data_IF_763585027214
#
_entry.id   IF_763585027214
#
_cell.length_a   1.000
_cell.length_b   1.000
_cell.length_c   1.000
_cell.angle_alpha   90.00
_cell.angle_beta   90.00
_cell.angle_gamma   90.00
#
_symmetry.space_group_name_H-M   'P 1'
#
loop_
_entity.id
_entity.type
_entity.pdbx_description
1 polymer ?
#
# COMPACT_ATOMS: atom_id res chain seq x y z
N UNK A 1 8.50 12.77 1.13
CA UNK A 1 9.03 11.51 0.21
C UNK A 1 9.56 11.75 -0.50
N UNK A 2 9.52 12.88 -1.73
CA UNK A 2 10.22 13.09 -2.82
C UNK A 2 11.26 13.62 -2.44
N UNK A 3 12.19 13.73 -1.00
CA UNK A 3 13.56 13.91 -1.30
C UNK A 3 14.32 12.92 -0.72
N UNK A 4 13.59 12.32 -0.71
CA UNK A 4 14.42 10.36 -0.79
C UNK A 4 14.15 9.96 -2.09
N UNK A 5 13.89 10.57 -3.44
CA UNK A 5 13.73 9.64 -4.63
C UNK A 5 14.76 9.46 -5.14
N UNK A 6 14.90 7.82 -5.72
CA UNK A 6 16.39 7.28 -5.96
C UNK A 6 16.82 6.66 -4.45
N UNK A 7 16.71 6.84 -3.41
CA UNK A 7 17.19 6.48 -2.43
C UNK A 7 16.46 5.33 -1.38
N UNK A 8 15.18 5.22 -1.93
CA UNK A 8 14.59 4.34 -0.90
C UNK A 8 13.32 3.43 -2.13
N UNK A 9 13.04 2.37 -1.59
CA UNK A 9 12.13 2.04 -2.42
C UNK A 9 10.64 1.27 -1.42
N UNK A 10 10.04 1.91 -1.83
CA UNK A 10 8.31 1.79 -1.00
C UNK A 10 7.91 0.31 -1.36
N UNK A 11 7.50 -0.24 -0.94
CA UNK A 11 6.97 -1.77 -1.03
C UNK A 11 5.96 -1.76 -0.38
N UNK A 12 4.34 -1.80 -0.81
CA UNK A 12 3.27 -1.98 -0.33
C UNK A 12 3.07 -3.45 0.17
N UNK A 13 2.55 -3.63 1.22
CA UNK A 13 1.94 -5.02 1.41
C UNK A 13 0.60 -5.36 1.91
N UNK A 14 0.06 -5.73 1.47
CA UNK A 14 -1.56 -6.21 2.33
C UNK A 14 -1.68 -7.15 3.59
N UNK A 15 -2.89 -6.01 4.20
CA UNK A 15 -2.52 -6.89 5.37
C UNK A 15 -4.33 -6.31 5.66
N UNK A 16 -5.38 -7.30 4.81
CA UNK A 16 -6.57 -7.37 5.11
C UNK A 16 -7.22 -7.85 6.66
N UNK A 17 -7.24 -6.47 7.45
CA UNK A 17 -7.81 -7.29 8.69
C UNK A 17 -9.38 -7.66 8.94
N UNK A 18 -9.31 -9.05 9.43
CA UNK A 18 -10.55 -9.39 9.29
C UNK A 18 -11.85 -8.36 10.24
N UNK A 19 -11.72 -7.42 11.03
CA UNK A 19 -13.07 -6.60 11.41
C UNK A 19 -13.43 -6.03 10.19
N UNK A 20 -12.59 -5.97 9.28
CA UNK A 20 -13.38 -5.11 8.14
C UNK A 20 -13.52 -6.15 6.91
N UNK A 21 -14.80 -6.36 6.72
CA UNK A 21 -15.57 -7.65 6.02
C UNK A 21 -15.12 -7.51 4.52
N UNK A 22 -15.18 -6.15 4.25
CA UNK A 22 -14.79 -5.62 2.79
C UNK A 22 -12.99 -5.81 2.39
N UNK A 23 -12.10 -6.06 3.57
CA UNK A 23 -10.75 -5.70 3.36
C UNK A 23 -9.77 -6.42 2.29
N UNK A 24 -10.49 -7.95 2.52
CA UNK A 24 -9.60 -9.06 1.71
C UNK A 24 -10.57 -8.77 0.11
N UNK A 25 -11.44 -8.10 0.09
CA UNK A 25 -11.95 -7.75 -1.45
C UNK A 25 -11.18 -6.74 -2.05
N UNK A 26 -10.79 -5.43 -1.12
CA UNK A 26 -9.84 -4.22 -1.21
C UNK A 26 -8.88 -4.67 -2.07
N UNK A 27 -8.14 -4.93 -1.11
CA UNK A 27 -6.45 -6.22 -1.67
C UNK A 27 -6.68 -7.15 -2.82
N UNK A 28 -7.62 -7.51 -3.20
CA UNK A 28 -7.19 -8.71 -4.21
C UNK A 28 -7.64 -7.33 -5.32
N UNK A 29 -8.83 -6.79 -5.02
CA UNK A 29 -9.36 -5.34 -6.43
C UNK A 29 -7.86 -4.73 -6.45
N UNK A 30 -7.40 -3.91 -5.76
CA UNK A 30 -6.11 -3.20 -5.81
C UNK A 30 -4.70 -3.69 -6.21
N UNK A 31 -4.64 -5.43 -6.24
CA UNK A 31 -3.54 -6.37 -6.69
C UNK A 31 -4.01 -6.61 -7.83
N UNK A 32 -5.45 -7.04 -7.93
CA UNK A 32 -5.56 -7.01 -9.49
C UNK A 32 -5.32 -5.62 -10.39
N UNK A 33 -5.87 -4.57 -10.18
CA UNK A 33 -4.82 -3.54 -10.99
C UNK A 33 -3.81 -3.72 -10.59
N UNK A 34 -3.11 -3.47 -10.02
CA UNK A 34 -1.42 -3.58 -9.52
C UNK A 34 -1.27 -4.16 -11.00
N UNK A 35 -1.16 -5.56 -10.53
CA UNK A 35 -1.04 -6.43 -11.89
C UNK A 35 -1.11 -6.31 -13.26
N UNK A 36 -2.50 -5.92 -13.44
CA UNK A 36 -2.25 -5.13 -14.76
C UNK A 36 -1.97 -4.29 -15.58
N UNK A 37 -1.66 -2.96 -14.50
CA UNK A 37 -1.49 -1.63 -14.73
C UNK A 37 -0.79 -0.80 -13.54
N UNK A 38 0.78 -1.19 -13.46
CA UNK A 38 1.15 -0.87 -11.78
C UNK A 38 1.04 0.57 -11.36
N UNK A 39 1.10 1.40 -12.05
CA UNK A 39 0.81 2.78 -12.17
C UNK A 39 -0.32 3.59 -11.51
N UNK A 40 -1.82 2.52 -11.75
CA UNK A 40 -2.77 2.80 -11.29
C UNK A 40 -3.16 2.28 -10.00
N UNK A 41 -2.02 1.11 -9.66
CA UNK A 41 -2.43 1.09 -8.06
C UNK A 41 -2.46 1.89 -6.95
N UNK A 42 -1.90 3.26 -6.82
CA UNK A 42 -2.31 4.07 -6.08
C UNK A 42 -3.28 5.03 -6.06
N UNK A 43 -3.48 5.62 -7.31
CA UNK A 43 -4.81 5.75 -8.06
C UNK A 43 -6.08 5.30 -7.18
N UNK A 44 -6.44 3.59 -7.35
CA UNK A 44 -7.15 3.07 -6.90
C UNK A 44 -7.56 3.17 -5.54
N UNK A 45 -6.14 2.66 -4.42
CA UNK A 45 -5.59 2.99 -3.66
C UNK A 45 -6.07 4.31 -3.15
N UNK A 46 -5.74 5.59 -3.23
CA UNK A 46 -6.19 6.56 -2.88
C UNK A 46 -7.58 7.20 -3.07
N UNK A 47 -8.65 6.87 -3.91
CA UNK A 47 -9.98 6.27 -4.11
C UNK A 47 -10.07 6.07 -3.09
N UNK A 48 -10.31 4.38 -3.20
CA UNK A 48 -10.92 3.88 -1.95
C UNK A 48 -10.51 4.71 -0.69
N UNK A 49 -9.36 4.82 -0.09
CA UNK A 49 -9.13 5.63 1.00
C UNK A 49 -9.76 6.67 1.03
N UNK A 50 -10.25 7.93 0.28
CA UNK A 50 -10.85 8.75 0.57
C UNK A 50 -12.65 8.90 0.62
N UNK A 51 -13.33 7.56 0.26
CA UNK A 51 -14.78 7.11 0.51
C UNK A 51 -14.52 5.91 1.87
N UNK A 52 -13.17 5.86 2.46
CA UNK A 52 -13.21 4.10 3.32
C UNK A 52 -14.36 4.21 3.95
N UNK A 53 -14.69 5.87 4.77
CA UNK A 53 -15.72 5.22 5.85
C UNK A 53 -17.28 4.56 5.01
N UNK A 54 -17.41 4.51 3.60
CA UNK A 54 -18.35 4.04 3.30
C UNK A 54 -18.46 3.01 2.65
N UNK A 55 -16.92 2.58 2.46
CA UNK A 55 -17.07 1.18 1.90
C UNK A 55 -17.65 -0.11 2.82
N UNK A 56 -18.25 -0.51 2.06
CA UNK A 56 -18.83 -2.09 2.22
C UNK A 56 -18.80 -3.31 1.75
N UNK A 57 -19.08 -4.34 2.11
CA UNK A 57 -18.57 -5.67 0.35
C UNK A 57 -19.70 -5.59 -0.60
N UNK A 58 -20.48 -5.04 -0.78
CA UNK A 58 -21.82 -4.07 -1.56
C UNK A 58 -21.55 -3.54 -2.28
N UNK A 59 -20.67 -2.39 -1.63
CA UNK A 59 -20.93 -1.31 -2.63
C UNK A 59 -19.13 -1.34 -3.91
N UNK A 60 -18.21 -2.24 -2.37
CA UNK A 60 -17.05 -1.85 -3.07
C UNK A 60 -16.69 -2.02 -4.73
N UNK A 61 -17.50 -3.27 -5.71
CA UNK A 61 -17.37 -3.50 -6.85
C UNK A 61 -17.82 -2.51 -7.66
N UNK A 62 -18.76 -1.22 -7.09
CA UNK A 62 -18.79 -0.03 -7.91
C UNK A 62 -17.95 1.11 -7.82
N UNK A 63 -17.33 0.96 -6.67
CA UNK A 63 -16.43 2.24 -6.57
C UNK A 63 -14.99 1.95 -7.68
N UNK A 64 -14.67 0.03 -7.51
CA UNK A 64 -13.51 -0.45 -8.24
C UNK A 64 -14.21 0.27 -10.09
N UNK A 65 -15.13 0.00 -10.31
CA UNK A 65 -15.65 -0.37 -11.86
C UNK A 65 -15.94 1.21 -12.04
N UNK A 66 -16.00 2.22 -11.10
CA UNK A 66 -15.68 3.51 -11.48
C UNK A 66 -14.48 3.81 -11.72
N UNK A 67 -13.83 3.28 -10.64
CA UNK A 67 -12.59 3.81 -11.22
C UNK A 67 -11.59 3.23 -12.76
N UNK A 68 -11.88 1.65 -12.71
CA UNK A 68 -11.77 1.34 -14.19
C UNK A 68 -11.88 2.05 -15.23
N UNK A 69 -13.39 2.31 -15.21
CA UNK A 69 -14.18 3.62 -16.06
C UNK A 69 -12.88 4.31 -16.67
N UNK A 70 -13.40 5.65 -15.40
CA UNK A 70 -12.31 6.66 -15.74
C UNK A 70 -10.89 6.75 -15.92
N UNK A 71 -10.27 5.20 -15.46
CA UNK A 71 -8.79 4.64 -15.61
C UNK A 71 -8.20 4.36 -17.28
N UNK A 72 -9.66 3.81 -18.24
CA UNK A 72 -9.57 3.13 -19.46
C UNK A 72 -8.81 1.83 -18.88
N UNK A 73 -9.06 0.82 -18.07
CA UNK A 73 -8.96 -0.15 -17.47
C UNK A 73 -9.85 -1.37 -18.07
N UNK A 74 -9.62 -2.06 -18.69
CA UNK A 74 -10.70 -3.15 -19.68
C UNK A 74 -11.62 -3.87 -18.40
N UNK A 75 -12.44 -4.23 -17.97
CA UNK A 75 -13.45 -4.54 -16.66
C UNK A 75 -13.29 -5.88 -17.37
N UNK A 76 -13.74 -6.84 -18.31
CA UNK A 76 -13.51 -8.34 -18.54
C UNK A 76 -11.85 -9.08 -18.34
N UNK A 77 -10.60 -7.53 -18.65
CA UNK A 77 -9.15 -8.05 -17.97
C UNK A 77 -9.50 -7.94 -16.72
N UNK A 78 -9.99 -6.84 -16.04
CA UNK A 78 -10.06 -6.67 -14.62
C UNK A 78 -10.37 -8.26 -14.17
N UNK A 79 -11.72 -8.48 -14.45
CA UNK A 79 -12.70 -9.66 -14.01
C UNK A 79 -11.62 -11.19 -14.09
N UNK A 80 -11.34 -11.46 -14.99
CA UNK A 80 -10.19 -12.16 -15.34
C UNK A 80 -8.63 -12.08 -14.69
N UNK A 81 -8.25 -11.34 -14.14
CA UNK A 81 -7.18 -10.55 -12.97
C UNK A 81 -7.09 -11.14 -11.93
N UNK A 82 -8.24 -10.57 -11.07
CA UNK A 82 -9.10 -10.72 -10.30
C UNK A 82 -9.64 -12.15 -9.92
N UNK A 83 -9.98 -13.05 -10.79
CA UNK A 83 -10.00 -14.68 -10.46
C UNK A 83 -8.84 -15.17 -10.85
N UNK A 84 -7.95 -14.55 -11.22
CA UNK A 84 -6.68 -15.36 -11.18
C UNK A 84 -5.62 -15.83 -10.17
N UNK A 85 -4.94 -17.32 -10.11
CA UNK A 85 -4.37 -17.21 -8.67
C UNK A 85 -3.25 -16.43 -8.57
N UNK A 86 -2.63 -15.80 -9.24
CA UNK A 86 -1.76 -14.64 -9.64
C UNK A 86 -2.06 -13.39 -8.29
N UNK A 87 -3.30 -13.20 -8.33
CA UNK A 87 -3.67 -11.96 -7.40
C UNK A 87 -4.15 -13.02 -5.96
N UNK A 88 -4.35 -13.62 -5.97
CA UNK A 88 -5.04 -14.32 -4.76
C UNK A 88 -3.84 -14.77 -3.76
N UNK A 89 -2.51 -15.28 -4.47
CA UNK A 89 -1.38 -16.10 -3.98
C UNK A 89 0.17 -14.94 -3.80
N UNK A 90 -0.62 -13.31 -4.28
CA UNK A 90 0.63 -11.74 -3.68
C UNK A 90 0.07 -11.82 -2.57
N UNK A 91 -1.37 -11.37 -2.34
CA UNK A 91 -2.22 -11.34 -0.90
C UNK A 91 -1.50 -12.22 0.04
N UNK A 92 -1.77 -13.89 -0.32
CA UNK A 92 -1.55 -14.74 0.56
C UNK A 92 -0.14 -14.58 1.20
N UNK A 93 0.64 -14.14 0.19
CA UNK A 93 2.24 -13.58 0.74
C UNK A 93 2.27 -12.83 1.52
N UNK A 94 1.61 -11.56 1.16
CA UNK A 94 1.90 -10.73 2.16
C UNK A 94 1.42 -10.61 3.86
N UNK A 95 -0.03 -11.50 3.88
CA UNK A 95 -0.27 -12.24 4.95
C UNK A 95 0.75 -12.85 5.72
N UNK A 96 1.41 -13.97 4.85
CA UNK A 96 2.15 -14.46 5.04
C UNK A 96 3.70 -14.05 5.79
N UNK A 97 3.93 -13.06 4.93
CA UNK A 97 4.41 -12.27 5.74
C UNK A 97 4.65 -11.21 6.78
N UNK A 98 3.39 -11.10 6.78
CA UNK A 98 2.79 -10.46 8.23
C UNK A 98 3.01 -11.26 9.32
N UNK A 99 2.36 -12.26 9.47
CA UNK A 99 2.27 -13.19 10.03
C UNK A 99 4.11 -13.92 10.45
N UNK A 100 4.78 -14.04 9.67
CA UNK A 100 6.06 -13.84 9.57
C UNK A 100 7.16 -13.19 10.91
N UNK A 101 6.39 -12.05 10.29
CA UNK A 101 7.25 -10.62 11.52
C UNK A 101 6.78 -10.50 13.00
N UNK A 102 5.78 -11.52 12.90
CA UNK A 102 4.78 -11.60 14.20
C UNK A 102 4.17 -9.87 14.68
N UNK A 103 3.34 -9.17 13.69
CA UNK A 103 2.99 -8.20 13.62
C UNK A 103 1.85 -7.99 14.77
N UNK A 104 1.74 -7.58 15.65
CA UNK A 104 0.71 -7.32 17.23
C UNK A 104 0.27 -6.27 16.57
N UNK A 105 0.83 -5.05 15.95
CA UNK A 105 -0.10 -3.87 16.04
C UNK A 105 -1.07 -3.81 14.60
N UNK A 106 -2.20 -2.73 14.63
CA UNK A 106 -2.51 -2.90 13.71
C UNK A 106 -2.06 -2.47 12.24
N UNK A 107 -3.55 -1.81 11.37
CA UNK A 107 -2.22 -1.25 10.13
C UNK A 107 -2.91 0.54 10.27
N UNK A 108 -1.84 1.36 9.62
CA UNK A 108 -0.80 1.18 8.98
C UNK A 108 0.44 1.01 9.95
N UNK A 109 1.25 -0.03 9.45
CA UNK A 109 2.14 -0.59 10.30
C UNK A 109 3.74 -0.50 9.12
N UNK A 110 4.68 -0.03 9.67
CA UNK A 110 6.36 0.07 8.73
C UNK A 110 7.63 -0.48 9.16
N UNK A 111 7.72 -1.16 8.10
CA UNK A 111 9.43 -1.74 8.67
C UNK A 111 10.27 -0.82 7.15
N UNK A 112 11.24 -0.16 7.91
CA UNK A 112 12.25 0.81 7.37
C UNK A 112 13.36 -0.09 7.59
N UNK A 113 14.38 -0.95 6.37
CA UNK A 113 15.61 -1.53 6.82
C UNK A 113 15.61 -2.60 7.97
N UNK A 114 14.61 -3.17 8.31
CA UNK A 114 14.41 -3.94 9.85
C UNK A 114 13.76 -2.82 10.75
N UNK A 115 13.79 -1.64 10.68
CA UNK A 115 12.94 -0.82 12.10
C UNK A 115 11.88 -0.49 11.97
N UNK A 116 11.26 -1.18 13.26
CA UNK A 116 9.81 -1.11 12.91
C UNK A 116 9.22 0.29 13.42
N UNK A 117 8.04 0.95 12.65
CA UNK A 117 7.28 1.95 13.13
C UNK A 117 6.13 1.55 13.31
N UNK A 118 5.18 2.23 14.22
CA UNK A 118 3.85 1.73 14.36
C UNK A 118 2.77 2.45 13.93
N UNK A 119 2.17 2.34 13.17
CA UNK A 119 0.54 3.80 13.15
C UNK A 119 0.67 4.71 12.13
N UNK A 120 -0.01 5.92 11.55
CA UNK A 120 0.22 6.74 11.30
C UNK A 120 0.71 7.82 11.96
N UNK A 121 2.09 8.06 11.71
CA UNK A 121 2.84 8.84 12.20
C UNK A 121 3.43 9.87 11.85
N UNK A 122 3.94 11.36 12.93
CA UNK A 122 4.13 12.84 11.88
C UNK A 122 5.52 12.19 10.99
N UNK A 123 5.66 13.09 9.85
CA UNK A 123 6.56 12.58 8.98
C UNK A 123 8.17 12.85 9.25
N UNK A 124 8.15 13.73 10.65
CA UNK A 124 9.58 14.14 10.90
C UNK A 124 10.05 12.53 11.28
N UNK A 125 9.00 11.65 11.90
CA UNK A 125 9.90 10.42 12.58
C UNK A 125 9.68 9.47 11.60
N UNK A 126 9.42 9.56 10.56
CA UNK A 126 9.79 8.82 8.98
C UNK A 126 11.21 9.03 8.94
N UNK A 127 11.53 10.65 8.47
CA UNK A 127 12.23 10.93 8.01
C UNK A 127 13.53 10.68 9.04
N UNK A 128 13.23 10.76 10.54
CA UNK A 128 14.27 10.60 11.72
C UNK A 128 15.20 9.14 10.87
N UNK A 129 13.79 8.46 10.86
CA UNK A 129 14.34 6.70 10.70
C UNK A 129 14.64 5.83 9.61
N UNK A 130 14.53 6.54 8.40
CA UNK A 130 15.03 7.05 7.23
C UNK A 130 16.55 7.26 7.15
N UNK A 131 16.49 8.72 7.36
CA UNK A 131 18.27 9.12 7.72
C UNK A 131 18.81 7.66 8.15
N UNK A 132 18.45 7.39 9.29
CA UNK A 132 19.38 6.65 9.92
C UNK A 132 19.68 5.46 9.44
N UNK A 133 18.63 4.79 8.57
CA UNK A 133 18.63 3.69 7.70
C UNK A 133 19.76 4.12 6.68
N UNK A 134 19.97 5.24 5.90
CA UNK A 134 19.99 5.17 4.85
C UNK A 134 21.84 5.74 5.28
N UNK A 135 22.15 5.97 6.70
CA UNK A 135 23.21 6.27 7.52
C UNK A 135 24.30 4.75 7.46
N UNK A 136 23.53 3.73 8.08
CA UNK A 136 23.80 2.84 7.97
C UNK A 136 24.35 1.32 7.16
N UNK A 137 23.85 2.15 6.14
CA UNK A 137 23.88 1.79 4.70
C UNK A 137 25.27 2.42 3.42
N UNK A 138 25.51 3.55 4.63
CA UNK A 138 26.43 4.36 4.38
C UNK A 138 26.00 5.04 2.94
N UNK A 139 24.43 5.42 2.87
CA UNK A 139 24.15 5.80 1.65
C UNK A 139 23.85 7.68 2.25
N UNK A 140 24.02 8.75 0.96
CA UNK A 140 24.12 9.94 1.33
C UNK A 140 22.71 9.96 1.74
N UNK A 141 22.70 11.27 2.90
CA UNK A 141 20.84 11.63 3.51
C UNK A 141 21.12 12.60 2.41
N UNK A 142 19.37 12.61 2.09
CA UNK A 142 18.90 13.77 1.40
C UNK A 142 19.35 15.64 2.03
N UNK A 143 19.99 16.84 0.98
CA UNK A 143 20.06 17.84 1.79
C UNK A 143 19.19 18.33 2.74
N UNK A 144 19.24 18.42 3.54
CA UNK A 144 18.36 19.08 4.87
C UNK A 144 17.77 20.02 4.10
N UNK A 145 15.92 19.69 4.11
CA UNK A 145 15.17 21.09 3.90
C UNK A 145 14.72 20.85 4.59
N UNK A 146 15.94 22.00 5.86
CA UNK A 146 15.17 22.87 6.56
C UNK A 146 14.53 23.97 5.99
N UNK A 147 13.16 24.01 5.80
CA UNK A 147 12.10 25.38 5.63
C UNK A 147 11.95 25.36 7.34
N UNK A 148 12.67 26.28 7.75
CA UNK A 148 12.28 26.96 9.15
C UNK A 148 11.06 27.35 8.99
N UNK A 149 9.83 27.72 10.13
CA UNK A 149 8.87 28.25 9.78
C UNK A 149 8.19 29.36 9.32
#
# INVERSE_FOLDING_TARGET
MKEYDGKITVVFKHYPLEMHNWAMKAALATEAVFQLKPDAFWELHDQLFSVQKEIKVDNLDAEVEGFLKSNKIDIAEYQKKLASDSVKKAVERDLADVKAIGLRSGTPSYYIDGRFLAGAQPIDNFRKVIDEALSDAGLAKPASTTKAP
#
